data_IF_524365444762
#
_entry.id   IF_524365444762
#
_cell.length_a   1.000
_cell.length_b   1.000
_cell.length_c   1.000
_cell.angle_alpha   90.00
_cell.angle_beta   90.00
_cell.angle_gamma   90.00
#
_symmetry.space_group_name_H-M   'P 1'
#
loop_
_entity.id
_entity.type
_entity.pdbx_description
1 polymer ?
#
# COMPACT_ATOMS: atom_id res chain seq x y z
N UNK A 1 16.54 19.18 19.48
CA UNK A 1 15.57 17.77 19.84
C UNK A 1 14.63 17.83 18.66
N UNK A 2 14.64 16.48 17.94
CA UNK A 2 13.65 16.47 16.80
C UNK A 2 12.30 16.21 16.98
N UNK A 3 11.25 16.55 16.72
CA UNK A 3 10.04 16.26 16.66
C UNK A 3 9.35 15.78 15.73
N UNK A 4 8.33 15.16 16.08
CA UNK A 4 7.50 14.13 14.90
C UNK A 4 6.29 15.52 14.44
N UNK A 5 6.63 15.63 12.75
CA UNK A 5 5.66 16.31 12.52
C UNK A 5 4.05 15.34 11.89
N UNK A 6 4.85 14.53 10.90
CA UNK A 6 3.83 14.06 10.03
C UNK A 6 4.18 12.83 10.32
N UNK A 7 3.24 11.51 9.54
CA UNK A 7 3.55 9.87 9.23
C UNK A 7 3.07 9.86 8.27
N UNK A 8 3.24 9.14 7.46
CA UNK A 8 3.00 8.60 5.78
C UNK A 8 2.46 7.10 6.03
N UNK A 9 0.55 7.06 5.81
CA UNK A 9 1.13 5.33 5.82
C UNK A 9 0.54 5.35 4.47
N UNK A 10 0.92 4.12 3.76
CA UNK A 10 1.08 3.23 2.82
C UNK A 10 -0.15 2.62 2.32
N UNK A 11 -0.90 2.78 1.31
CA UNK A 11 -1.98 2.39 0.53
C UNK A 11 -1.85 1.40 -0.73
N UNK A 12 -2.72 0.20 -1.17
CA UNK A 12 -2.70 0.14 -2.36
C UNK A 12 -2.08 1.22 -3.46
N UNK A 13 -3.22 2.52 -3.92
CA UNK A 13 -3.43 3.20 -4.79
C UNK A 13 -2.14 4.86 -4.23
N UNK A 14 -2.66 4.81 -3.57
CA UNK A 14 -2.09 6.19 -2.64
C UNK A 14 -2.14 5.89 -0.93
N UNK A 15 -1.43 6.24 -0.43
CA UNK A 15 -1.34 6.93 0.97
C UNK A 15 -1.75 7.76 1.58
N UNK A 16 -1.36 8.06 2.85
CA UNK A 16 -1.70 9.58 3.41
C UNK A 16 -1.18 10.07 4.09
N UNK A 17 -0.53 11.23 4.18
CA UNK A 17 -0.07 12.08 5.05
C UNK A 17 -1.07 12.42 6.60
N UNK A 18 -0.48 11.83 7.76
CA UNK A 18 -1.54 12.53 8.64
C UNK A 18 -0.72 13.46 10.27
N UNK A 19 -1.20 14.46 10.56
CA UNK A 19 -0.35 14.88 11.18
C UNK A 19 -0.16 13.93 12.89
N UNK A 20 0.59 14.74 13.56
CA UNK A 20 1.07 13.82 14.52
C UNK A 20 0.01 14.06 15.83
N UNK A 21 -0.85 15.12 15.41
CA UNK A 21 -1.89 15.40 16.52
C UNK A 21 -2.99 14.19 16.31
N UNK A 22 -2.86 13.76 15.18
CA UNK A 22 -4.22 12.65 14.63
C UNK A 22 -3.72 10.71 14.87
N UNK A 23 -2.17 10.56 15.72
CA UNK A 23 -1.67 9.79 15.00
C UNK A 23 -1.61 8.68 16.91
N UNK A 24 -2.40 7.62 17.01
CA UNK A 24 -2.51 6.89 18.36
C UNK A 24 -0.36 6.52 18.12
N UNK A 25 -0.27 6.92 19.17
CA UNK A 25 0.81 6.50 20.49
C UNK A 25 0.59 5.59 21.51
N UNK A 26 1.91 4.38 21.04
CA UNK A 26 2.12 3.54 22.14
C UNK A 26 3.17 3.72 23.17
N UNK A 27 2.84 3.48 23.78
CA UNK A 27 4.66 3.60 25.02
C UNK A 27 5.27 5.00 24.87
N UNK A 28 4.44 6.15 24.95
CA UNK A 28 4.31 7.11 24.90
C UNK A 28 4.81 7.51 23.53
N UNK A 29 5.82 7.24 23.10
CA UNK A 29 6.25 8.07 21.86
C UNK A 29 6.42 7.61 20.63
N UNK A 30 5.95 6.20 20.21
CA UNK A 30 5.91 5.28 19.52
C UNK A 30 4.42 5.47 18.59
N UNK A 31 4.33 5.92 17.35
CA UNK A 31 3.03 6.38 16.48
C UNK A 31 2.90 4.76 15.92
N UNK A 32 1.40 3.99 15.75
CA UNK A 32 0.76 3.37 15.83
C UNK A 32 0.22 3.14 14.28
N UNK A 33 0.47 2.05 13.34
CA UNK A 33 -0.26 1.95 12.39
C UNK A 33 -0.41 0.37 12.42
N UNK A 34 -2.13 0.44 11.71
CA UNK A 34 -2.57 -0.88 11.80
C UNK A 34 -2.44 -1.48 10.03
N UNK A 35 -1.99 -3.12 10.12
CA UNK A 35 -1.89 -3.64 8.58
C UNK A 35 -2.95 -4.64 8.07
N UNK A 36 -3.37 -4.01 7.24
CA UNK A 36 -4.32 -5.02 6.60
C UNK A 36 -4.42 -6.54 6.79
N UNK A 37 -5.47 -7.03 7.33
CA UNK A 37 -5.70 -8.06 7.30
C UNK A 37 -5.41 -8.96 6.09
N UNK A 38 -4.24 -9.98 5.72
CA UNK A 38 -3.94 -10.99 4.16
C UNK A 38 -3.57 -9.27 2.82
N UNK A 39 -3.42 -8.37 3.68
CA UNK A 39 -2.99 -7.17 2.74
C UNK A 39 -1.51 -6.30 3.16
N UNK A 40 -1.16 -5.89 2.60
CA UNK A 40 0.12 -4.93 2.86
C UNK A 40 -0.21 -3.30 3.33
N UNK A 41 -1.62 -2.60 2.91
CA UNK A 41 -1.72 -1.17 3.44
C UNK A 41 -1.85 -1.09 4.82
N UNK A 42 -1.53 0.05 5.45
CA UNK A 42 -1.37 0.34 6.37
C UNK A 42 -2.36 1.93 7.06
N UNK A 43 -2.73 1.33 7.92
CA UNK A 43 -3.74 2.39 8.00
C UNK A 43 -3.79 3.05 9.84
N UNK A 44 -4.00 4.46 10.20
CA UNK A 44 -3.91 5.16 11.15
C UNK A 44 -4.84 4.61 12.19
N UNK A 45 -5.81 3.95 12.18
CA UNK A 45 -6.80 3.07 12.95
C UNK A 45 -7.38 2.31 12.39
N UNK A 46 -7.55 1.12 13.42
CA UNK A 46 -8.44 -0.29 13.32
C UNK A 46 -9.64 0.03 12.23
N UNK A 47 -10.14 -0.89 11.58
CA UNK A 47 -11.68 -0.94 11.06
C UNK A 47 -11.58 -1.05 9.66
N UNK A 48 -12.41 -1.50 9.13
CA UNK A 48 -13.04 -1.77 7.36
C UNK A 48 -12.77 -0.69 7.02
N UNK A 49 -11.64 -0.73 6.24
CA UNK A 49 -12.07 0.16 4.75
C UNK A 49 -12.17 -0.66 3.41
N UNK A 50 -13.15 -0.12 2.50
CA UNK A 50 -13.76 -0.56 1.43
C UNK A 50 -12.71 0.07 0.65
N UNK A 51 -11.80 -0.20 -0.99
CA UNK A 51 -11.88 0.43 -1.63
C UNK A 51 -12.39 -0.30 -3.17
N UNK A 52 -12.90 0.69 -4.26
CA UNK A 52 -13.71 0.20 -4.98
C UNK A 52 -14.88 0.72 -5.43
N UNK A 53 -15.72 0.63 -6.49
CA UNK A 53 -16.81 0.92 -7.36
C UNK A 53 -17.74 -0.49 -7.41
N UNK A 54 -19.29 -0.17 -7.06
CA UNK A 54 -19.82 -0.86 -7.23
C UNK A 54 -20.58 -2.36 -6.95
N UNK A 55 -19.40 -2.38 -5.63
CA UNK A 55 -19.49 -3.74 -4.67
C UNK A 55 -18.33 -4.32 -5.08
N UNK A 56 -17.37 -4.07 -6.14
CA UNK A 56 -16.72 -4.50 -6.75
C UNK A 56 -15.03 -3.88 -6.21
N UNK A 57 -14.30 -4.66 -5.49
CA UNK A 57 -13.03 -4.64 -4.48
C UNK A 57 -12.66 -4.80 -3.86
N UNK A 58 -10.96 -4.25 -3.30
CA UNK A 58 -10.35 -4.69 -2.36
C UNK A 58 -11.33 -4.31 -0.66
N UNK A 59 -11.12 -5.29 0.22
CA UNK A 59 -11.57 -5.79 1.33
C UNK A 59 -10.03 -5.33 2.37
N UNK A 60 -9.81 -4.23 3.40
CA UNK A 60 -8.78 -3.88 4.70
C UNK A 60 -9.81 -4.16 5.69
N UNK A 61 -9.85 -5.16 6.41
CA UNK A 61 -9.52 -5.27 7.68
C UNK A 61 -8.53 -4.78 8.31
N UNK A 62 -8.67 -4.21 9.25
CA UNK A 62 -7.78 -3.87 10.44
C UNK A 62 -8.25 -3.51 12.28
N UNK A 63 -7.37 -4.84 12.90
CA UNK A 63 -7.48 -4.37 14.34
C UNK A 63 -6.14 -4.86 15.27
N UNK A 64 -6.12 -4.00 16.28
CA UNK A 64 -5.21 -4.35 17.44
C UNK A 64 -5.29 -5.78 17.40
N UNK A 65 -4.50 -6.57 17.84
CA UNK A 65 -3.93 -7.99 18.12
C UNK A 65 -2.47 -7.93 18.40
N UNK A 66 -1.85 -9.68 19.00
CA UNK A 66 -1.04 -9.97 19.67
C UNK A 66 0.37 -9.56 18.97
N UNK A 67 -0.41 -10.04 17.21
CA UNK A 67 0.79 -10.08 15.89
C UNK A 67 1.13 -8.38 15.97
N UNK A 68 2.85 -8.02 16.85
CA UNK A 68 3.00 -6.54 16.84
C UNK A 68 4.67 -6.76 15.85
N UNK A 69 4.67 -5.52 15.20
CA UNK A 69 6.23 -5.89 14.85
C UNK A 69 7.19 -4.52 15.50
N UNK A 70 7.65 -4.20 16.56
CA UNK A 70 8.24 -3.02 17.08
C UNK A 70 9.41 -2.64 16.15
N UNK A 71 9.33 -1.59 15.33
CA UNK A 71 10.04 -0.62 14.34
C UNK A 71 11.01 -0.02 14.89
N UNK A 72 10.67 0.55 16.20
CA UNK A 72 11.51 1.54 17.25
C UNK A 72 12.50 0.92 17.60
N UNK A 73 12.80 -0.12 17.84
CA UNK A 73 13.86 -1.67 18.21
C UNK A 73 15.09 -1.17 17.33
N UNK A 74 14.92 -1.30 16.32
CA UNK A 74 16.06 -1.12 14.74
C UNK A 74 15.56 -0.09 13.95
N UNK A 75 15.99 0.80 13.62
CA UNK A 75 15.73 1.54 12.70
C UNK A 75 16.87 1.67 11.73
N UNK A 76 17.22 2.07 10.47
CA UNK A 76 17.84 3.02 9.57
C UNK A 76 17.06 3.99 9.18
N UNK A 77 17.79 5.51 9.28
CA UNK A 77 17.77 6.64 8.65
C UNK A 77 18.51 6.20 7.17
N UNK A 78 17.67 6.39 6.07
CA UNK A 78 18.00 6.08 4.71
C UNK A 78 18.45 7.52 3.82
N UNK A 79 17.75 8.46 4.58
CA UNK A 79 17.75 9.73 3.57
C UNK A 79 17.38 11.19 4.65
N UNK A 80 17.54 11.93 4.38
CA UNK A 80 17.71 13.52 4.88
C UNK A 80 18.13 14.57 4.19
N UNK A 81 17.45 15.77 3.93
CA UNK A 81 18.00 16.73 3.35
C UNK A 81 19.43 17.49 4.41
N UNK A 82 19.10 18.02 5.21
CA UNK A 82 20.22 18.30 6.29
C UNK A 82 21.31 17.00 6.90
N UNK A 83 21.15 15.73 6.21
CA UNK A 83 21.84 14.71 6.52
C UNK A 83 22.52 14.12 5.79
N UNK A 84 22.84 14.39 4.19
CA UNK A 84 23.09 14.45 3.19
C UNK A 84 24.98 14.36 3.17
N UNK A 85 25.22 14.70 4.32
CA UNK A 85 27.19 14.33 4.43
C UNK A 85 26.87 13.28 5.73
N UNK A 86 25.92 13.27 6.64
CA UNK A 86 25.64 12.02 7.95
C UNK A 86 25.64 10.87 7.14
N UNK A 87 24.37 10.72 6.05
CA UNK A 87 24.23 9.42 5.75
C UNK A 87 24.36 8.54 4.20
N UNK A 88 25.22 7.81 4.47
CA UNK A 88 25.09 6.62 3.30
C UNK A 88 23.86 5.97 3.26
N UNK A 89 23.59 6.45 1.80
CA UNK A 89 22.31 5.90 1.06
C UNK A 89 22.67 4.40 0.65
N UNK A 90 21.54 3.45 1.46
CA UNK A 90 21.96 2.17 0.90
C UNK A 90 21.63 2.09 -0.82
N UNK A 91 22.47 1.27 -0.96
CA UNK A 91 22.38 0.99 -2.83
C UNK A 91 20.56 0.71 -3.19
N UNK A 92 20.08 0.01 -2.41
CA UNK A 92 18.73 -0.20 -2.31
C UNK A 92 17.67 0.48 -2.98
N UNK A 93 18.02 1.71 -2.27
CA UNK A 93 17.27 2.97 -2.65
C UNK A 93 17.16 3.69 -4.09
N UNK A 94 18.16 2.92 -4.86
CA UNK A 94 18.63 2.78 -6.11
C UNK A 94 18.14 1.95 -7.38
N UNK A 95 17.00 0.95 -6.50
CA UNK A 95 16.99 -0.26 -7.43
C UNK A 95 15.05 0.14 -7.95
N UNK A 96 15.06 0.66 -9.21
CA UNK A 96 14.15 0.75 -9.91
C UNK A 96 13.66 0.04 -10.41
N UNK A 97 13.64 -1.20 -10.20
CA UNK A 97 12.45 -2.51 -10.80
C UNK A 97 11.40 -2.51 -9.64
N UNK A 98 10.87 -3.83 -9.69
CA UNK A 98 9.44 -4.15 -9.21
C UNK A 98 10.29 -4.78 -7.74
N UNK A 99 9.48 -4.90 -6.56
CA UNK A 99 10.19 -5.37 -5.86
C UNK A 99 9.54 -6.44 -5.34
N UNK A 100 10.10 -7.42 -4.54
CA UNK A 100 9.53 -8.52 -4.05
C UNK A 100 8.90 -9.32 -5.04
N UNK A 101 8.19 -10.76 -4.60
CA UNK A 101 7.82 -12.04 -6.04
C UNK A 101 6.48 -11.35 -6.59
N UNK A 102 6.97 -12.10 -7.60
CA UNK A 102 5.50 -11.71 -8.69
C UNK A 102 4.16 -12.92 -8.40
N UNK A 103 3.70 -12.60 -8.01
CA UNK A 103 2.10 -13.45 -7.63
C UNK A 103 1.64 -12.83 -9.06
N UNK A 104 1.31 -14.39 -9.83
CA UNK A 104 0.60 -14.61 -10.90
C UNK A 104 -0.52 -15.68 -10.62
N UNK A 105 -1.56 -15.04 -10.38
CA UNK A 105 -2.92 -15.45 -10.34
C UNK A 105 -3.18 -16.31 -11.78
N UNK A 106 -3.72 -17.67 -11.87
CA UNK A 106 -3.94 -18.24 -12.85
C UNK A 106 -5.21 -18.09 -12.97
N UNK A 107 -6.01 -17.26 -12.42
CA UNK A 107 -7.71 -16.44 -12.51
C UNK A 107 -7.63 -15.79 -13.91
N UNK A 108 -7.00 -15.46 -14.80
CA UNK A 108 -6.52 -15.56 -16.29
C UNK A 108 -7.31 -16.23 -17.18
N UNK A 109 -6.30 -17.52 -16.93
CA UNK A 109 -6.73 -18.84 -17.04
C UNK A 109 -8.48 -19.39 -17.10
N UNK A 110 -8.89 -19.13 -15.87
CA UNK A 110 -9.94 -19.61 -15.00
C UNK A 110 -11.24 -18.32 -15.86
N UNK A 111 -10.89 -17.33 -16.25
CA UNK A 111 -11.75 -16.03 -16.53
C UNK A 111 -12.12 -16.54 -18.15
N UNK A 112 -10.87 -16.86 -18.90
CA UNK A 112 -11.40 -17.15 -20.03
C UNK A 112 -11.73 -18.61 -20.42
N UNK A 113 -11.95 -19.21 -19.42
CA UNK A 113 -12.49 -20.56 -19.34
C UNK A 113 -13.92 -20.34 -19.12
N UNK A 114 -14.36 -19.51 -18.45
CA UNK A 114 -15.32 -18.95 -17.80
C UNK A 114 -16.62 -18.27 -19.18
N UNK A 115 -15.71 -17.50 -19.91
CA UNK A 115 -15.99 -16.71 -21.23
C UNK A 115 -16.54 -17.29 -22.22
N UNK A 116 -15.72 -18.53 -22.56
CA UNK A 116 -15.99 -19.70 -23.60
C UNK A 116 -17.16 -20.20 -23.12
N UNK A 117 -17.90 -20.56 -21.84
CA UNK A 117 -18.81 -21.53 -21.57
C UNK A 117 -20.11 -20.40 -21.65
N UNK A 118 -19.86 -19.40 -21.28
CA UNK A 118 -21.08 -17.84 -21.86
C UNK A 118 -21.69 -17.96 -22.86
N UNK A 119 -23.31 -17.86 -22.70
CA UNK A 119 -24.04 -17.86 -24.14
C UNK A 119 -23.60 -16.51 -23.90
N UNK A 120 -23.41 -15.83 -25.22
CA UNK A 120 -23.91 -14.66 -26.05
C UNK A 120 -24.01 -13.49 -25.64
N UNK A 121 -25.10 -13.05 -25.07
CA UNK A 121 -25.68 -12.13 -24.20
C UNK A 121 -24.79 -11.33 -23.10
N UNK A 122 -24.47 -12.43 -21.96
CA UNK A 122 -24.00 -12.34 -21.03
C UNK A 122 -22.46 -12.18 -20.84
N UNK A 123 -21.80 -12.58 -22.81
CA UNK A 123 -20.17 -12.03 -22.49
C UNK A 123 -19.71 -10.42 -22.06
N UNK A 124 -21.02 -9.73 -22.82
CA UNK A 124 -20.58 -7.84 -22.21
C UNK A 124 -21.03 -7.59 -20.49
N UNK A 125 -21.50 -8.30 -19.77
CA UNK A 125 -21.49 -8.24 -18.46
C UNK A 125 -20.59 -9.11 -17.91
N UNK A 126 -20.16 -9.86 -18.32
CA UNK A 126 -19.04 -10.54 -17.80
C UNK A 126 -17.56 -9.64 -18.10
N UNK A 127 -17.51 -9.33 -19.40
CA UNK A 127 -16.34 -8.51 -19.57
C UNK A 127 -16.17 -7.11 -18.54
N UNK A 128 -17.28 -6.52 -18.35
CA UNK A 128 -17.50 -5.22 -17.80
C UNK A 128 -17.63 -5.48 -16.20
N UNK A 129 -18.00 -6.63 -15.61
CA UNK A 129 -17.21 -7.24 -14.33
C UNK A 129 -16.08 -7.27 -14.29
N UNK A 130 -15.38 -8.01 -15.38
CA UNK A 130 -14.01 -8.21 -15.06
C UNK A 130 -12.71 -7.03 -15.30
N UNK A 131 -13.46 -6.45 -16.33
CA UNK A 131 -13.05 -4.76 -16.09
C UNK A 131 -12.72 -3.81 -14.83
N UNK A 132 -13.95 -4.74 -14.13
CA UNK A 132 -14.76 -3.87 -12.69
C UNK A 132 -13.50 -4.38 -11.58
N UNK A 133 -12.79 -5.53 -11.65
CA UNK A 133 -11.86 -6.19 -10.59
C UNK A 133 -10.77 -5.02 -10.12
N UNK A 134 -10.12 -4.88 -9.26
CA UNK A 134 -8.91 -4.59 -9.41
C UNK A 134 -8.12 -5.28 -9.71
N UNK A 135 -6.89 -4.64 -10.14
CA UNK A 135 -5.66 -5.33 -10.97
C UNK A 135 -4.95 -5.93 -10.05
N UNK A 136 -4.96 -5.57 -8.63
CA UNK A 136 -4.59 -6.72 -7.54
C UNK A 136 -5.23 -8.02 -7.65
N UNK A 137 -6.22 -8.22 -7.67
CA UNK A 137 -6.87 -9.42 -8.35
C UNK A 137 -6.36 -10.22 -9.25
N UNK A 138 -5.66 -9.57 -10.43
CA UNK A 138 -5.34 -10.09 -11.66
C UNK A 138 -4.18 -10.45 -11.87
N UNK A 139 -2.96 -10.09 -10.67
CA UNK A 139 -1.77 -10.71 -10.63
C UNK A 139 -0.95 -9.49 -10.05
N UNK A 140 -0.18 -9.89 -9.21
CA UNK A 140 0.51 -8.83 -8.35
C UNK A 140 2.21 -8.09 -9.18
N UNK A 141 2.38 -6.85 -9.73
CA UNK A 141 3.64 -6.38 -10.03
C UNK A 141 4.11 -5.86 -9.17
N UNK A 142 5.03 -6.52 -7.82
CA UNK A 142 5.26 -5.89 -6.97
C UNK A 142 6.14 -4.42 -6.90
N UNK A 143 5.95 -3.63 -6.25
CA UNK A 143 5.65 -1.90 -5.70
C UNK A 143 7.16 -1.23 -6.35
N UNK A 144 6.94 -0.09 -6.81
CA UNK A 144 8.53 0.45 -7.59
C UNK A 144 9.07 0.62 -6.41
N UNK A 145 10.23 1.16 -6.27
CA UNK A 145 11.16 1.37 -5.20
C UNK A 145 10.82 2.95 -4.67
N UNK A 146 11.38 3.01 -3.24
CA UNK A 146 10.22 4.80 -2.68
C UNK A 146 10.80 5.29 -3.46
N UNK A 147 12.10 5.64 -4.08
CA UNK A 147 12.72 7.66 -4.59
C UNK A 147 11.70 7.34 -5.91
N UNK A 148 10.51 6.38 -6.23
CA UNK A 148 10.14 6.29 -7.38
C UNK A 148 8.30 7.06 -6.96
N UNK A 149 8.26 6.80 -6.04
CA UNK A 149 6.94 7.62 -5.17
C UNK A 149 6.85 8.99 -4.87
N UNK A 150 5.92 9.58 -5.33
CA UNK A 150 5.56 11.13 -5.21
C UNK A 150 5.90 11.79 -3.81
N UNK A 151 5.45 10.75 -2.96
CA UNK A 151 5.35 10.84 -1.54
C UNK A 151 6.69 11.39 -0.73
N UNK A 152 8.00 10.17 -1.79
CA UNK A 152 9.50 10.61 -1.39
C UNK A 152 9.97 11.68 -0.42
N UNK A 153 9.88 12.88 -1.21
CA UNK A 153 10.33 14.35 -1.11
C UNK A 153 9.38 14.79 -0.35
N UNK A 154 7.88 14.01 0.23
CA UNK A 154 7.19 15.40 1.00
C UNK A 154 6.39 16.32 0.32
N UNK A 155 6.62 16.57 -1.07
CA UNK A 155 5.94 17.51 -1.81
C UNK A 155 4.45 17.11 -2.34
N UNK A 156 3.79 16.84 -1.66
CA UNK A 156 2.47 16.71 -2.11
C UNK A 156 2.16 17.03 -3.41
N UNK A 157 2.18 16.71 -4.27
CA UNK A 157 2.09 17.18 -5.75
C UNK A 157 0.38 17.56 -5.40
N UNK A 158 0.12 19.00 -5.35
CA UNK A 158 -1.13 19.66 -5.47
C UNK A 158 -1.01 19.73 -7.15
N UNK A 159 -2.47 18.72 -7.27
CA UNK A 159 -3.12 18.72 -8.42
C UNK A 159 -2.94 20.14 -9.09
N UNK A 160 -2.86 20.78 -9.30
CA UNK A 160 -2.98 21.99 -10.33
C UNK A 160 -3.76 21.36 -11.49
#
# INVERSE_FOLDING_TARGET
>A
MGQLWRVYFSQHSKGEWLEASELEFQNGNKPVAYSSLHGHALYPKPGLVLQGNGGIGIRNDTAKSDMVMDTGVRFEVVAGEYLSSAISEPAWLNFFRKWGPRIDYSLNDEIKKVEKLLPGNLNTTFEKFVDGLPDEILGEEGPTGPKLKNNWSGDDCLST
#
